data_IF_993983833041
#
_entry.id   IF_993983833041
#
_cell.length_a   1.000
_cell.length_b   1.000
_cell.length_c   1.000
_cell.angle_alpha   90.00
_cell.angle_beta   90.00
_cell.angle_gamma   90.00
#
_symmetry.space_group_name_H-M   'P 1'
#
loop_
_entity.id
_entity.type
_entity.pdbx_description
1 polymer ?
#
# COMPACT_ATOMS: atom_id res chain seq x y z
N UNK A 1 -7.03 23.05 -7.30
CA UNK A 1 -6.32 22.03 -8.19
C UNK A 1 -6.99 20.77 -8.26
N UNK A 2 -7.88 20.39 -9.33
CA UNK A 2 -8.85 19.53 -9.65
C UNK A 2 -8.25 17.91 -9.12
N UNK A 3 -8.47 17.75 -8.21
CA UNK A 3 -8.00 16.03 -7.42
C UNK A 3 -8.61 14.96 -8.45
N UNK A 4 -7.58 14.87 -9.55
CA UNK A 4 -8.27 13.40 -10.04
C UNK A 4 -8.25 12.15 -9.23
N UNK A 5 -9.41 12.11 -8.57
CA UNK A 5 -9.72 10.80 -7.79
C UNK A 5 -8.93 9.44 -8.87
N UNK A 6 -8.07 8.87 -8.56
CA UNK A 6 -7.59 7.70 -8.85
C UNK A 6 -8.52 6.87 -8.64
N UNK A 7 -8.64 5.92 -9.70
CA UNK A 7 -10.05 5.18 -9.57
C UNK A 7 -9.32 3.50 -9.31
N UNK A 8 -8.16 3.80 -9.24
CA UNK A 8 -7.49 2.15 -8.69
C UNK A 8 -7.79 2.17 -7.31
N UNK A 9 -7.91 0.51 -6.88
CA UNK A 9 -8.16 0.35 -5.51
C UNK A 9 -6.52 0.67 -4.89
N UNK A 10 -6.67 0.78 -3.97
CA UNK A 10 -5.07 0.57 -3.14
C UNK A 10 -4.63 -0.25 -2.64
N UNK A 11 -4.43 -1.25 -3.60
CA UNK A 11 -4.12 -2.52 -3.39
C UNK A 11 -3.27 -2.82 -4.60
N UNK A 12 -3.80 -1.90 -5.70
CA UNK A 12 -2.29 -1.51 -7.30
C UNK A 12 -1.64 -1.25 -6.97
N UNK A 13 -1.26 0.28 -6.27
CA UNK A 13 0.21 0.96 -5.65
C UNK A 13 1.01 0.23 -4.84
N UNK A 14 0.79 -0.94 -4.14
CA UNK A 14 1.48 -1.75 -3.54
C UNK A 14 2.67 -2.01 -4.58
N UNK A 15 2.72 -2.46 -5.76
CA UNK A 15 3.63 -2.70 -6.30
C UNK A 15 4.28 -1.83 -7.18
N UNK A 16 4.06 -0.37 -7.41
CA UNK A 16 4.76 0.60 -7.97
C UNK A 16 5.20 1.22 -6.43
N UNK A 17 4.74 1.16 -5.26
CA UNK A 17 5.44 1.81 -4.54
C UNK A 17 6.60 1.03 -4.02
N UNK A 18 6.49 -0.33 -4.37
CA UNK A 18 7.73 -1.10 -3.91
C UNK A 18 8.93 -1.14 -4.58
N UNK A 19 8.35 -0.95 -6.45
CA UNK A 19 9.56 -0.33 -7.40
C UNK A 19 9.86 0.95 -7.36
N UNK A 20 9.54 2.10 -7.24
CA UNK A 20 9.93 3.46 -6.90
C UNK A 20 10.53 3.00 -5.14
N UNK A 21 10.46 2.39 -4.45
CA UNK A 21 11.49 2.39 -3.17
C UNK A 21 12.70 1.69 -3.36
N UNK A 22 12.44 0.42 -4.58
CA UNK A 22 13.87 0.14 -4.81
C UNK A 22 14.86 0.78 -6.18
N UNK A 23 13.82 1.43 -6.95
CA UNK A 23 14.84 1.76 -8.06
C UNK A 23 15.04 3.07 -8.19
N UNK A 24 14.23 3.93 -7.65
CA UNK A 24 14.05 5.56 -7.22
C UNK A 24 14.98 5.75 -6.11
N UNK A 25 14.54 5.06 -4.86
CA UNK A 25 14.75 5.40 -3.56
C UNK A 25 16.08 4.90 -2.91
N UNK A 26 16.29 3.62 -3.72
CA UNK A 26 17.40 3.03 -3.28
C UNK A 26 17.65 2.19 -2.43
N UNK A 27 16.28 1.92 -1.60
CA UNK A 27 16.52 1.38 -0.18
C UNK A 27 16.99 -0.15 -0.37
N UNK A 28 17.43 -0.33 0.82
CA UNK A 28 17.89 -1.64 1.17
C UNK A 28 17.01 -2.78 0.91
N UNK A 29 17.68 -4.15 0.19
CA UNK A 29 16.85 -5.15 0.69
C UNK A 29 15.89 -5.51 1.72
N UNK A 30 16.88 -5.11 2.91
CA UNK A 30 15.79 -5.34 3.91
C UNK A 30 15.15 -4.55 4.43
N UNK A 31 14.89 -3.51 4.05
CA UNK A 31 13.70 -2.03 3.72
C UNK A 31 12.94 -3.02 3.05
N UNK A 32 13.25 -2.78 1.91
CA UNK A 32 12.33 -3.48 0.85
C UNK A 32 11.19 -4.66 1.15
N UNK A 33 12.01 -5.60 1.78
CA UNK A 33 11.38 -6.94 2.55
C UNK A 33 10.14 -6.57 3.61
N UNK A 34 11.06 -6.13 4.31
CA UNK A 34 10.07 -5.49 5.45
C UNK A 34 8.53 -4.71 5.18
N UNK A 35 8.77 -3.69 4.04
CA UNK A 35 7.87 -2.68 3.55
C UNK A 35 7.34 -3.90 2.93
N UNK A 36 7.34 -4.74 2.03
CA UNK A 36 6.32 -5.43 1.96
C UNK A 36 5.30 -6.65 2.75
N UNK A 37 6.16 -6.87 3.47
CA UNK A 37 5.21 -8.00 4.72
C UNK A 37 4.41 -7.32 5.53
N UNK A 38 4.72 -5.58 5.67
CA UNK A 38 3.90 -4.95 6.33
C UNK A 38 2.77 -4.50 6.04
N UNK A 39 2.89 -4.07 4.24
CA UNK A 39 1.99 -3.88 3.63
C UNK A 39 0.94 -5.03 3.25
N UNK A 40 1.26 -5.89 3.20
CA UNK A 40 0.34 -7.34 2.82
C UNK A 40 -0.21 -7.85 4.47
N UNK A 41 0.26 -7.56 5.53
CA UNK A 41 -0.28 -7.54 6.87
C UNK A 41 -1.33 -6.63 6.51
N UNK A 42 -1.49 -5.34 6.37
CA UNK A 42 -2.37 -4.36 6.07
C UNK A 42 -3.30 -4.81 5.33
N UNK A 43 -2.74 -4.87 4.13
CA UNK A 43 -3.88 -5.66 3.20
C UNK A 43 -4.84 -6.62 3.85
N UNK A 44 -4.21 -7.49 4.69
CA UNK A 44 -4.58 -8.94 5.26
C UNK A 44 -5.78 -8.48 6.41
N UNK A 45 -5.45 -7.17 6.90
CA UNK A 45 -6.00 -6.48 7.92
C UNK A 45 -7.51 -6.02 7.39
N UNK A 46 -7.07 -5.33 6.51
CA UNK A 46 -8.24 -4.63 5.90
C UNK A 46 -9.45 -5.76 5.25
N UNK A 47 -9.38 -6.81 4.78
CA UNK A 47 -9.66 -7.81 4.50
C UNK A 47 -10.60 -8.30 5.24
N UNK A 48 -10.08 -8.71 6.62
CA UNK A 48 -10.42 -9.14 7.57
C UNK A 48 -11.78 -7.91 8.64
N UNK A 49 -11.27 -7.35 8.48
CA UNK A 49 -11.72 -6.28 9.43
C UNK A 49 -13.13 -5.50 8.76
N UNK A 50 -14.73 -5.99 9.00
CA UNK A 50 -15.48 -5.43 8.79
C UNK A 50 -15.51 -3.31 9.11
N UNK A 51 -15.28 -2.85 7.84
CA UNK A 51 -15.48 -1.19 8.26
C UNK A 51 -16.73 -1.04 9.41
N UNK A 52 -16.42 -0.75 10.58
CA UNK A 52 -17.60 -0.14 11.41
C UNK A 52 -18.27 0.45 10.77
N UNK A 53 -19.85 0.97 10.62
CA UNK A 53 -20.75 1.91 9.94
C UNK A 53 -20.63 2.86 10.69
N UNK A 54 -20.32 2.74 12.29
CA UNK A 54 -20.20 4.11 12.93
C UNK A 54 -18.73 5.13 12.38
N UNK A 55 -17.60 4.92 11.28
CA UNK A 55 -17.49 5.96 10.67
C UNK A 55 -17.64 5.74 8.86
N UNK A 56 -18.84 6.28 8.89
CA UNK A 56 -19.58 6.43 7.32
C UNK A 56 -20.53 7.44 7.72
#
# INVERSE_FOLDING_TARGET
MKTQRDTLPLLEYILPFLDYCEIEKGLSNNTQKNYRQYLLLFVKWLKVTPIPRSYL
#
